data_IF_232724311443
#
_entry.id   IF_232724311443
#
_cell.length_a   1.000
_cell.length_b   1.000
_cell.length_c   1.000
_cell.angle_alpha   90.00
_cell.angle_beta   90.00
_cell.angle_gamma   90.00
#
_symmetry.space_group_name_H-M   'P 1'
#
loop_
_entity.id
_entity.type
_entity.pdbx_description
1 polymer ?
#
# COMPACT_ATOMS: atom_id res chain seq x y z
N UNK A 1 -31.30 12.22 30.11
CA UNK A 1 -31.20 10.62 29.16
C UNK A 1 -30.21 9.85 29.01
N UNK A 2 -30.60 8.88 29.24
CA UNK A 2 -29.15 7.94 29.06
C UNK A 2 -28.85 7.41 27.48
N UNK A 3 -27.37 7.13 27.38
CA UNK A 3 -27.00 7.58 26.22
C UNK A 3 -26.96 5.80 25.96
N UNK A 4 -27.92 5.63 24.56
CA UNK A 4 -28.39 4.14 23.94
C UNK A 4 -27.29 3.66 22.85
N UNK A 5 -26.63 2.25 23.32
CA UNK A 5 -25.88 1.88 22.23
C UNK A 5 -25.90 0.40 22.12
N UNK A 6 -26.25 -0.02 20.72
CA UNK A 6 -26.33 -1.42 20.36
C UNK A 6 -24.76 -1.23 19.44
N UNK A 7 -24.59 -2.51 20.16
CA UNK A 7 -23.13 -3.16 18.81
C UNK A 7 -23.89 -4.17 18.48
N UNK A 8 -22.96 -4.43 17.12
CA UNK A 8 -23.45 -6.16 16.02
C UNK A 8 -22.13 -6.12 15.18
N UNK A 9 -21.90 -7.37 15.66
CA UNK A 9 -20.99 -7.92 14.45
C UNK A 9 -21.16 -8.98 13.43
N UNK A 10 -20.77 -9.05 12.26
CA UNK A 10 -21.14 -10.22 11.16
C UNK A 10 -19.66 -10.76 10.94
N UNK A 11 -19.61 -11.51 11.19
CA UNK A 11 -18.55 -12.85 10.99
C UNK A 11 -18.52 -14.41 10.92
N UNK A 12 -18.10 -14.07 9.49
CA UNK A 12 -18.53 -15.53 8.63
C UNK A 12 -16.91 -16.42 9.03
N UNK A 13 -17.50 -17.68 8.88
CA UNK A 13 -16.61 -18.84 8.77
C UNK A 13 -15.34 -19.03 7.43
N UNK A 14 -16.05 -18.60 6.32
CA UNK A 14 -15.70 -19.16 5.25
C UNK A 14 -15.46 -17.45 4.84
N UNK A 15 -14.75 -16.84 5.74
CA UNK A 15 -13.68 -15.79 5.08
C UNK A 15 -14.54 -14.15 4.66
N UNK A 16 -15.51 -14.46 4.14
CA UNK A 16 -15.81 -12.90 3.34
C UNK A 16 -16.34 -11.71 4.27
N UNK A 17 -16.77 -12.26 5.77
CA UNK A 17 -17.43 -10.99 6.49
C UNK A 17 -16.79 -10.62 7.57
N UNK A 18 -16.29 -10.07 8.35
CA UNK A 18 -15.45 -9.62 9.55
C UNK A 18 -15.89 -8.06 9.92
N UNK A 19 -17.38 -7.82 10.09
CA UNK A 19 -17.27 -6.21 10.47
C UNK A 19 -18.01 -6.12 11.49
N UNK A 20 -18.35 -4.85 12.12
CA UNK A 20 -18.80 -4.05 13.35
C UNK A 20 -19.74 -3.28 12.98
N UNK A 21 -20.32 -3.19 13.22
CA UNK A 21 -21.29 -1.79 13.34
C UNK A 21 -22.43 -1.75 14.22
N UNK A 22 -22.31 -0.35 15.06
CA UNK A 22 -22.60 0.29 16.50
C UNK A 22 -23.73 1.60 15.88
N UNK A 23 -24.44 2.25 16.93
CA UNK A 23 -25.35 2.92 16.90
C UNK A 23 -25.56 3.11 18.34
N UNK A 24 -25.05 4.58 18.25
CA UNK A 24 -25.33 5.17 19.93
C UNK A 24 -26.19 6.13 19.64
N UNK A 25 -27.40 6.06 20.36
CA UNK A 25 -28.39 7.43 20.53
C UNK A 25 -27.97 8.14 21.61
N UNK A 26 -27.67 9.53 21.59
CA UNK A 26 -27.59 10.67 22.41
C UNK A 26 -28.31 11.83 22.15
N UNK A 27 -29.14 11.79 23.22
CA UNK A 27 -30.41 13.15 23.11
C UNK A 27 -30.93 12.62 21.38
N UNK A 28 -30.43 13.99 21.20
CA UNK A 28 -30.93 14.18 19.68
C UNK A 28 -30.23 13.73 18.50
N UNK A 29 -29.07 13.22 18.78
CA UNK A 29 -28.00 12.81 18.10
C UNK A 29 -27.88 11.58 17.28
N UNK A 30 -27.55 11.17 16.65
CA UNK A 30 -27.23 9.30 16.45
C UNK A 30 -25.85 9.38 15.39
N UNK A 31 -25.28 8.50 16.09
CA UNK A 31 -23.68 8.12 15.82
C UNK A 31 -23.77 6.55 15.49
N UNK A 32 -22.94 6.38 14.35
CA UNK A 32 -23.31 5.18 13.67
C UNK A 32 -21.41 5.30 13.58
N UNK A 33 -20.86 3.85 13.86
CA UNK A 33 -19.12 4.00 13.81
C UNK A 33 -19.51 1.81 13.05
N UNK A 34 -18.97 2.23 11.81
CA UNK A 34 -18.62 1.16 11.62
C UNK A 34 -17.46 0.69 10.66
N UNK A 35 -17.33 -0.39 10.52
CA UNK A 35 -15.44 -1.09 9.98
C UNK A 35 -15.37 -2.76 10.22
N UNK A 36 -14.02 -3.01 10.18
CA UNK A 36 -13.50 -4.42 10.52
C UNK A 36 -13.62 -4.47 12.29
N UNK A 37 -13.78 -5.32 12.77
CA UNK A 37 -13.87 -5.79 13.70
C UNK A 37 -12.03 -6.03 14.42
N UNK A 38 -12.66 -4.86 15.53
CA UNK A 38 -11.36 -4.65 16.20
C UNK A 38 -10.48 -3.41 15.67
N UNK A 39 -11.02 -2.61 14.66
CA UNK A 39 -10.46 -1.66 14.20
C UNK A 39 -11.10 -0.17 14.78
N UNK A 40 -10.81 0.93 14.71
CA UNK A 40 -11.92 2.21 15.08
C UNK A 40 -12.75 2.45 14.58
N UNK A 41 -12.91 1.83 12.93
CA UNK A 41 -13.84 1.96 11.84
C UNK A 41 -14.27 3.67 11.64
N UNK A 42 -14.88 3.67 10.81
CA UNK A 42 -15.48 4.75 10.39
C UNK A 42 -16.80 5.19 10.83
N UNK A 43 -16.98 6.65 11.83
CA UNK A 43 -17.60 7.40 12.21
C UNK A 43 -18.74 8.50 11.56
N UNK A 44 -20.19 8.14 11.37
CA UNK A 44 -20.96 9.50 11.01
C UNK A 44 -22.11 9.60 12.07
N UNK A 45 -21.99 10.99 12.04
CA UNK A 45 -22.64 11.54 13.27
C UNK A 45 -24.03 12.26 12.47
N UNK A 46 -25.44 12.19 13.06
CA UNK A 46 -26.69 12.71 11.96
C UNK A 46 -27.48 13.35 13.23
N UNK A 47 -27.47 14.47 13.19
CA UNK A 47 -28.79 15.15 13.71
C UNK A 47 -30.45 15.20 13.61
N UNK A 48 -31.21 14.72 14.55
CA UNK A 48 -33.04 14.83 14.23
C UNK A 48 -33.08 16.09 15.01
N UNK A 49 -34.38 16.19 14.94
CA UNK A 49 -35.36 17.28 15.80
C UNK A 49 -35.42 17.11 16.96
N UNK A 50 -35.56 15.62 17.29
CA UNK A 50 -35.63 14.94 18.49
C UNK A 50 -35.40 13.62 18.67
N UNK A 51 -35.20 13.15 20.10
CA UNK A 51 -34.70 12.24 20.37
C UNK A 51 -35.65 10.39 19.74
N UNK A 52 -36.86 10.90 19.90
CA UNK A 52 -37.90 10.00 19.02
C UNK A 52 -37.38 9.61 17.88
N UNK A 53 -37.02 10.76 16.89
CA UNK A 53 -37.12 10.37 15.05
C UNK A 53 -35.43 10.20 15.74
N UNK A 54 -34.27 10.50 16.27
CA UNK A 54 -33.02 10.00 16.35
C UNK A 54 -32.97 7.64 16.73
N UNK A 55 -34.18 7.86 17.95
CA UNK A 55 -34.67 6.27 17.89
C UNK A 55 -35.09 5.99 16.99
N UNK A 56 -35.82 6.24 16.49
CA UNK A 56 -36.68 5.62 15.12
C UNK A 56 -35.57 5.43 14.23
N UNK A 57 -35.01 6.44 13.37
CA UNK A 57 -34.02 6.41 12.98
C UNK A 57 -32.75 4.67 13.06
N UNK A 58 -32.22 5.40 14.39
CA UNK A 58 -31.67 4.39 14.90
C UNK A 58 -31.67 3.07 14.43
N UNK A 59 -33.38 2.25 15.00
CA UNK A 59 -33.71 1.28 14.91
C UNK A 59 -33.99 0.74 13.79
N UNK A 60 -34.55 1.50 12.95
CA UNK A 60 -34.35 0.84 11.18
C UNK A 60 -33.02 0.76 10.45
N UNK A 61 -31.97 1.50 11.31
CA UNK A 61 -30.34 1.15 10.87
C UNK A 61 -29.62 -0.55 11.25
N UNK A 62 -30.32 -0.62 12.35
CA UNK A 62 -30.04 -1.92 13.56
C UNK A 62 -31.22 -3.12 12.89
N UNK A 63 -32.05 -2.49 12.75
CA UNK A 63 -32.99 -3.67 11.93
C UNK A 63 -32.67 -3.78 10.55
N UNK A 64 -31.61 -3.26 9.35
CA UNK A 64 -31.43 -3.46 8.48
C UNK A 64 -30.23 -4.61 8.05
N UNK A 65 -29.27 -4.19 9.26
CA UNK A 65 -28.33 -4.71 9.83
C UNK A 65 -28.80 -6.17 10.21
N UNK A 66 -29.11 -6.43 11.18
CA UNK A 66 -29.67 -7.48 11.83
C UNK A 66 -30.57 -8.30 10.80
N UNK A 67 -31.21 -7.89 9.65
CA UNK A 67 -31.89 -8.72 8.30
C UNK A 67 -30.43 -9.21 7.29
N UNK A 68 -29.16 -8.26 7.42
CA UNK A 68 -27.93 -8.58 6.60
C UNK A 68 -26.98 -9.94 7.36
N UNK A 69 -28.12 -10.20 8.51
CA UNK A 69 -27.29 -11.68 9.35
C UNK A 69 -26.24 -10.63 10.12
N UNK A 70 -25.89 -9.60 10.91
CA UNK A 70 -25.30 -9.33 11.56
C UNK A 70 -25.95 -9.26 13.31
N UNK A 71 -25.54 -10.08 14.37
CA UNK A 71 -25.89 -10.31 15.57
C UNK A 71 -25.04 -9.41 16.67
N UNK A 72 -25.95 -9.25 17.75
CA UNK A 72 -25.08 -8.44 19.08
C UNK A 72 -24.46 -9.50 19.37
N UNK A 73 -23.36 -8.48 19.60
CA UNK A 73 -22.01 -8.75 20.71
C UNK A 73 -21.40 -7.66 21.29
N UNK A 74 -20.76 -8.09 22.16
CA UNK A 74 -19.81 -7.02 22.91
C UNK A 74 -18.38 -7.20 22.54
N UNK A 75 -18.24 -5.80 22.08
CA UNK A 75 -16.98 -4.62 22.32
C UNK A 75 -15.82 -5.56 22.48
N UNK A 76 -15.09 -6.02 21.80
CA UNK A 76 -13.29 -6.38 22.01
C UNK A 76 -13.67 -8.07 22.50
N UNK A 77 -14.66 -8.72 22.49
CA UNK A 77 -14.53 -10.05 22.19
C UNK A 77 -14.57 -10.74 21.40
N UNK A 78 -15.07 -10.74 20.22
CA UNK A 78 -14.12 -11.01 19.19
C UNK A 78 -12.97 -10.70 18.74
N UNK A 79 -11.76 -11.38 18.48
CA UNK A 79 -10.93 -10.62 18.22
C UNK A 79 -10.42 -10.26 16.38
N UNK A 80 -9.85 -9.01 16.74
CA UNK A 80 -9.33 -8.62 15.18
C UNK A 80 -8.75 -10.06 14.42
N UNK A 81 -9.13 -9.95 13.32
CA UNK A 81 -8.43 -11.11 12.17
C UNK A 81 -6.94 -11.35 12.00
N UNK A 82 -6.29 -12.16 12.47
CA UNK A 82 -4.95 -12.12 12.36
C UNK A 82 -4.46 -11.34 11.01
N UNK A 83 -3.47 -10.37 10.93
CA UNK A 83 -2.68 -10.22 9.41
C UNK A 83 -1.72 -10.95 9.03
N UNK A 84 -2.07 -11.99 7.70
CA UNK A 84 -0.67 -12.99 7.67
C UNK A 84 0.80 -11.96 7.70
N UNK A 85 1.52 -11.80 8.50
CA UNK A 85 3.01 -11.63 8.16
C UNK A 85 3.77 -12.59 7.65
N UNK A 86 4.84 -12.99 6.66
CA UNK A 86 5.77 -13.66 6.76
C UNK A 86 7.07 -13.81 7.26
N UNK A 87 6.73 -14.69 8.51
CA UNK A 87 7.79 -14.84 8.79
C UNK A 87 8.89 -15.12 8.10
N UNK A 88 9.81 -14.53 8.28
CA UNK A 88 11.14 -14.42 7.42
C UNK A 88 12.60 -15.04 8.20
N UNK A 89 12.86 -16.11 8.12
CA UNK A 89 14.12 -16.32 8.99
C UNK A 89 15.53 -15.73 8.36
N UNK A 90 15.90 -14.74 9.01
CA UNK A 90 17.05 -14.46 8.54
C UNK A 90 18.38 -14.63 9.02
N UNK A 91 19.85 -14.96 8.13
CA UNK A 91 20.62 -15.47 8.54
C UNK A 91 21.59 -14.22 8.02
N UNK A 92 22.90 -13.81 8.69
CA UNK A 92 24.19 -12.99 8.88
C UNK A 92 24.87 -13.72 7.50
N UNK A 93 24.94 -12.70 6.45
CA UNK A 93 26.43 -12.85 5.59
C UNK A 93 27.42 -13.49 6.22
N UNK A 94 28.18 -14.17 5.30
CA UNK A 94 29.68 -14.70 5.03
C UNK A 94 30.17 -13.73 3.90
N UNK A 95 29.71 -13.11 3.44
CA UNK A 95 30.20 -11.69 2.30
C UNK A 95 30.99 -10.82 2.78
N UNK A 96 32.11 -10.26 2.23
CA UNK A 96 32.59 -8.91 2.61
C UNK A 96 31.11 -7.90 2.50
N UNK A 97 31.51 -6.84 3.66
CA UNK A 97 30.25 -5.75 3.58
C UNK A 97 30.41 -5.26 2.41
N UNK A 98 29.02 -4.58 2.38
CA UNK A 98 28.61 -3.52 1.57
C UNK A 98 28.80 -2.36 1.40
N UNK A 99 28.89 -1.27 0.80
CA UNK A 99 29.59 -0.05 1.07
C UNK A 99 28.22 0.73 1.76
N UNK A 100 27.88 0.31 2.49
CA UNK A 100 26.70 1.45 3.32
C UNK A 100 27.50 3.07 3.74
N UNK A 101 26.90 3.78 3.12
CA UNK A 101 26.77 5.16 3.70
C UNK A 101 26.09 5.18 4.88
N UNK A 102 25.11 5.29 4.75
CA UNK A 102 24.05 5.57 6.08
C UNK A 102 22.95 4.47 6.22
N UNK A 103 22.57 4.33 7.21
CA UNK A 103 21.46 3.33 7.92
C UNK A 103 20.52 4.19 8.94
N UNK A 104 19.04 4.00 8.51
CA UNK A 104 18.31 4.59 9.19
C UNK A 104 17.57 3.41 10.33
N UNK A 105 17.36 3.66 11.38
CA UNK A 105 16.83 2.64 11.85
C UNK A 105 14.98 2.79 12.39
N UNK A 106 14.37 2.45 11.59
CA UNK A 106 13.08 2.82 11.42
C UNK A 106 12.10 2.83 13.17
N UNK A 107 13.06 1.33 14.23
CA UNK A 107 12.34 0.75 15.03
C UNK A 107 11.66 -0.66 15.03
N UNK A 108 11.04 -1.00 13.94
CA UNK A 108 10.70 -1.73 13.52
C UNK A 108 10.77 -2.68 12.13
N UNK A 109 10.90 -4.48 12.04
CA UNK A 109 11.01 -4.56 10.37
C UNK A 109 10.20 -3.68 9.61
N UNK A 110 10.87 -2.94 8.55
CA UNK A 110 10.49 -2.71 7.30
C UNK A 110 9.81 -3.84 6.02
N UNK A 111 9.21 -3.01 5.42
CA UNK A 111 8.24 -3.99 3.92
C UNK A 111 8.13 -2.69 3.16
N UNK A 112 7.72 -1.31 3.44
CA UNK A 112 7.46 -0.15 2.76
C UNK A 112 8.58 0.28 2.52
N UNK A 113 8.88 0.73 0.88
CA UNK A 113 10.14 1.71 0.68
C UNK A 113 10.06 2.40 -0.88
N UNK A 114 10.24 3.74 -0.74
CA UNK A 114 9.64 4.35 -2.14
C UNK A 114 10.59 5.62 -2.25
N UNK A 115 11.83 5.65 -3.30
CA UNK A 115 13.03 5.95 -3.32
C UNK A 115 12.51 6.80 -4.61
N UNK A 116 12.51 8.04 -4.52
CA UNK A 116 12.55 9.22 -5.96
C UNK A 116 13.85 10.26 -6.07
N UNK A 117 13.85 11.23 -6.61
CA UNK A 117 14.87 12.52 -6.75
C UNK A 117 15.31 13.01 -5.50
N UNK A 118 13.94 13.00 -4.91
CA UNK A 118 13.65 13.68 -3.66
C UNK A 118 13.82 13.23 -2.48
N UNK A 119 13.71 12.00 -1.82
CA UNK A 119 12.86 11.63 -0.74
C UNK A 119 13.27 10.01 -0.87
N UNK A 120 13.41 9.72 0.19
CA UNK A 120 13.63 8.64 0.38
C UNK A 120 12.85 8.03 1.66
N UNK A 121 11.50 6.78 1.60
CA UNK A 121 10.61 6.29 2.58
C UNK A 121 10.86 5.57 2.80
N UNK A 122 10.81 5.19 4.38
CA UNK A 122 10.39 4.08 4.42
C UNK A 122 9.21 3.41 5.88
N UNK A 123 8.64 2.65 5.33
CA UNK A 123 7.28 2.33 6.34
C UNK A 123 7.35 0.72 7.24
N UNK A 124 7.35 1.03 8.39
CA UNK A 124 7.73 -0.28 9.42
C UNK A 124 6.05 -0.64 9.74
N UNK A 125 6.61 -2.34 10.27
CA UNK A 125 5.55 -2.95 11.17
C UNK A 125 4.66 -2.15 12.36
N UNK A 126 5.55 -0.84 12.83
CA UNK A 126 4.26 -0.06 13.62
C UNK A 126 3.28 1.17 13.40
N UNK A 127 3.23 0.59 11.72
CA UNK A 127 2.39 2.11 11.10
C UNK A 127 3.43 3.24 10.73
N UNK A 128 4.97 2.94 11.31
CA UNK A 128 5.40 4.51 10.92
C UNK A 128 5.71 4.52 9.36
N UNK A 129 5.60 5.73 8.60
CA UNK A 129 6.66 6.23 7.73
C UNK A 129 7.27 7.15 8.04
N UNK A 130 8.36 6.93 7.62
CA UNK A 130 9.17 8.16 7.63
C UNK A 130 9.64 8.41 6.21
N UNK A 131 10.24 9.81 6.15
CA UNK A 131 10.34 10.36 5.17
C UNK A 131 11.85 11.02 5.63
N UNK A 132 12.70 10.78 4.31
CA UNK A 132 13.84 10.96 4.74
C UNK A 132 14.55 11.65 3.25
N UNK A 133 15.33 12.64 3.47
CA UNK A 133 16.54 13.43 2.12
C UNK A 133 17.37 12.05 1.94
N UNK A 134 18.28 12.08 1.28
CA UNK A 134 19.22 11.09 0.40
C UNK A 134 20.73 11.23 1.57
N UNK A 135 20.26 12.39 2.21
CA UNK A 135 21.55 12.07 3.18
C UNK A 135 21.11 11.90 4.77
N UNK A 136 19.90 11.12 4.42
CA UNK A 136 19.14 10.64 6.02
C UNK A 136 18.74 11.61 7.08
N UNK A 137 18.83 12.51 6.47
CA UNK A 137 17.81 13.64 7.38
C UNK A 137 16.41 13.54 7.69
N UNK A 138 15.94 13.25 8.84
CA UNK A 138 14.33 13.07 9.07
C UNK A 138 13.68 13.75 8.10
N UNK A 139 12.78 14.25 7.19
CA UNK A 139 12.04 15.28 6.94
C UNK A 139 10.23 15.43 7.35
N UNK A 140 10.21 13.90 7.45
CA UNK A 140 8.88 13.95 7.57
C UNK A 140 8.12 12.43 8.63
N UNK A 141 7.32 12.65 9.66
CA UNK A 141 6.98 11.54 10.01
C UNK A 141 5.15 11.11 9.79
N UNK A 142 4.53 10.28 9.48
CA UNK A 142 3.28 10.13 9.65
C UNK A 142 3.19 8.63 10.32
N UNK A 143 1.92 8.44 11.15
CA UNK A 143 1.52 7.02 11.53
C UNK A 143 0.74 6.07 11.24
N UNK A 144 0.04 5.77 10.46
CA UNK A 144 -1.23 4.64 10.16
C UNK A 144 -1.52 4.13 11.20
N UNK A 145 -2.80 3.57 10.89
CA UNK A 145 -3.43 2.81 12.07
C UNK A 145 -2.83 1.21 12.23
N UNK A 146 -2.08 0.87 11.76
CA UNK A 146 -1.51 -0.57 11.21
C UNK A 146 -0.34 -0.63 10.63
N UNK A 147 0.38 -1.95 10.41
CA UNK A 147 2.06 -2.27 10.05
C UNK A 147 1.28 -1.58 8.32
N UNK A 148 2.94 -0.83 7.74
CA UNK A 148 2.92 -0.61 6.50
C UNK A 148 3.83 -1.44 5.61
N UNK A 149 2.36 -2.02 4.90
CA UNK A 149 3.30 -3.40 3.87
C UNK A 149 4.32 -2.92 2.61
N UNK A 150 3.39 -2.12 2.21
CA UNK A 150 4.25 -1.51 0.95
C UNK A 150 4.11 0.32 0.99
N UNK A 151 4.70 1.00 -0.04
CA UNK A 151 4.71 2.23 -0.47
C UNK A 151 4.94 2.01 -1.67
N UNK A 152 4.23 2.65 -2.42
CA UNK A 152 3.91 2.79 -4.26
C UNK A 152 3.34 3.86 -4.86
N UNK A 153 4.01 4.43 -5.62
CA UNK A 153 4.10 5.07 -6.82
C UNK A 153 3.12 5.21 -7.79
N UNK A 154 2.00 6.36 -8.12
CA UNK A 154 1.91 6.15 -9.62
C UNK A 154 1.62 7.78 -10.24
N UNK A 155 2.40 8.08 -11.02
CA UNK A 155 3.00 9.43 -11.49
C UNK A 155 3.17 10.02 -10.04
N UNK A 156 2.37 11.05 -9.65
CA UNK A 156 2.69 12.14 -8.56
C UNK A 156 1.84 11.72 -7.14
N UNK A 157 1.28 10.62 -7.55
CA UNK A 157 0.42 10.22 -6.16
C UNK A 157 1.69 8.93 -5.76
N UNK A 158 1.32 8.97 -4.18
CA UNK A 158 1.58 8.03 -3.18
C UNK A 158 1.15 7.66 -2.38
N UNK A 159 0.98 5.90 -2.45
CA UNK A 159 0.01 5.57 -1.47
C UNK A 159 0.98 4.24 -0.39
N UNK A 160 0.36 4.43 0.28
CA UNK A 160 0.91 2.90 1.47
C UNK A 160 -0.13 2.44 1.32
N UNK A 161 0.17 1.10 1.46
CA UNK A 161 -1.01 -0.35 1.73
C UNK A 161 -0.51 -0.63 4.18
N UNK A 162 -1.85 -0.78 4.55
CA UNK A 162 -1.77 -0.92 5.57
C UNK A 162 -2.58 -2.49 6.31
N UNK A 163 -1.98 -2.92 7.02
CA UNK A 163 -2.29 -3.92 7.41
C UNK A 163 -3.77 -4.05 8.79
N UNK A 164 -4.34 -2.20 8.36
CA UNK A 164 -5.62 -2.56 8.73
C UNK A 164 -6.44 -2.49 7.17
N UNK A 165 -6.03 -3.03 5.88
CA UNK A 165 -6.31 -2.84 4.74
C UNK A 165 -7.26 -1.95 4.32
N UNK A 166 -6.56 -0.93 4.73
CA UNK A 166 -6.78 0.34 3.74
C UNK A 166 -5.17 0.29 3.16
N UNK A 167 -5.75 1.21 2.06
CA UNK A 167 -4.89 2.01 1.01
C UNK A 167 -4.95 3.33 1.20
N UNK A 168 -3.58 4.28 1.59
CA UNK A 168 -3.97 5.64 2.11
C UNK A 168 -2.64 6.24 0.97
N UNK A 169 -3.84 7.22 0.51
CA UNK A 169 -2.99 8.32 -0.39
C UNK A 169 -2.04 9.52 0.88
N UNK A 170 -0.54 9.39 0.37
CA UNK A 170 0.35 10.35 1.23
C UNK A 170 0.23 11.73 0.47
N UNK A 171 -0.04 11.45 -0.77
CA UNK A 171 0.50 12.84 -1.44
C UNK A 171 0.13 14.39 -0.68
N UNK A 172 -1.12 14.87 0.18
CA UNK A 172 -1.12 15.83 0.96
C UNK A 172 -0.82 15.65 2.13
N UNK A 173 -0.96 16.89 2.86
CA UNK A 173 -0.37 16.99 4.33
C UNK A 173 -0.70 15.49 5.90
N UNK A 174 -2.19 15.17 4.79
CA UNK A 174 -2.85 14.40 6.14
C UNK A 174 -3.62 13.13 5.15
N UNK A 175 -2.67 11.52 5.05
CA UNK A 175 -3.04 10.63 4.46
C UNK A 175 -4.49 10.81 4.52
N UNK A 176 -5.05 10.15 3.35
CA UNK A 176 -6.48 9.84 2.85
C UNK A 176 -7.17 8.50 2.39
N UNK A 177 -8.01 7.68 3.03
CA UNK A 177 -8.32 6.39 2.42
C UNK A 177 -8.71 6.60 1.36
N UNK A 178 -7.29 5.77 0.67
CA UNK A 178 -7.88 5.85 -1.19
C UNK A 178 -8.91 4.85 -1.63
N UNK A 179 -8.33 3.68 -1.52
CA UNK A 179 -9.35 2.37 -1.34
C UNK A 179 -9.30 1.53 0.32
N UNK A 180 -10.51 0.80 0.19
CA UNK A 180 -10.89 -0.22 1.30
C UNK A 180 -11.23 -1.36 1.01
N UNK A 181 -10.37 -2.30 1.42
CA UNK A 181 -9.95 -3.76 0.66
C UNK A 181 -10.83 -4.09 1.08
N UNK A 182 -11.29 -5.71 0.52
CA UNK A 182 -12.83 -6.14 0.80
C UNK A 182 -11.83 -6.66 2.43
N UNK A 183 -12.54 -7.43 3.29
CA UNK A 183 -11.76 -7.68 4.61
C UNK A 183 -11.86 -9.80 4.94
N UNK A 184 -12.05 -10.08 3.50
CA UNK A 184 -11.63 -11.56 3.08
C UNK A 184 -11.16 -11.52 2.20
N UNK A 185 -10.13 -10.56 1.58
CA UNK A 185 -8.93 -10.25 1.16
C UNK A 185 -7.50 -10.39 2.06
N UNK A 186 -6.43 -11.41 2.41
CA UNK A 186 -5.57 -10.98 3.46
C UNK A 186 -4.24 -10.46 2.74
N UNK A 187 -3.89 -9.22 2.45
CA UNK A 187 -3.24 -8.74 1.84
C UNK A 187 -1.63 -9.66 2.01
N UNK A 188 -1.46 -9.51 0.68
CA UNK A 188 0.25 -10.15 0.89
C UNK A 188 0.95 -8.62 -0.24
N UNK A 189 0.20 -8.34 -1.36
CA UNK A 189 1.08 -7.61 -1.65
C UNK A 189 0.28 -6.18 -2.68
N UNK A 190 0.46 -5.16 -3.43
CA UNK A 190 -0.22 -3.99 -3.59
C UNK A 190 0.38 -3.02 -4.74
N UNK A 191 -0.29 -2.83 -6.11
CA UNK A 191 0.55 -1.98 -6.96
C UNK A 191 -0.69 -1.07 -7.19
N UNK A 192 -0.47 0.04 -8.30
CA UNK A 192 -1.38 0.57 -8.68
C UNK A 192 -0.76 1.22 -9.84
N UNK A 193 -1.21 1.36 -11.01
CA UNK A 193 -1.47 2.29 -12.51
C UNK A 193 -2.44 2.51 -12.82
N UNK A 194 -2.34 4.17 -12.75
CA UNK A 194 -3.79 4.90 -13.42
C UNK A 194 -4.96 5.14 -12.51
N UNK A 195 -4.99 5.02 -11.27
CA UNK A 195 -5.90 4.84 -10.21
C UNK A 195 -6.37 3.25 -10.67
N UNK A 196 -5.66 2.29 -11.11
CA UNK A 196 -6.57 0.74 -11.04
C UNK A 196 -5.47 0.19 -10.05
N UNK A 197 -6.01 -0.32 -8.80
CA UNK A 197 -5.20 -0.71 -8.06
C UNK A 197 -5.30 -2.16 -7.84
N UNK A 198 -3.81 -3.36 -8.00
CA UNK A 198 -4.26 -4.11 -8.58
C UNK A 198 -3.69 -4.95 -6.85
N UNK A 199 -4.32 -6.45 -6.41
CA UNK A 199 -4.41 -6.76 -4.64
C UNK A 199 -4.02 -7.96 -5.33
N UNK A 200 -2.93 -8.82 -4.50
CA UNK A 200 -2.47 -10.26 -4.28
C UNK A 200 -2.95 -10.51 -2.81
N UNK A 201 -3.47 -11.62 -3.02
CA UNK A 201 -3.49 -12.27 -1.77
C UNK A 201 -2.70 -13.42 -0.62
N UNK A 202 -2.73 -14.28 0.54
CA UNK A 202 -2.46 -15.03 0.79
C UNK A 202 -3.22 -16.73 0.54
N UNK A 203 -4.26 -16.72 -0.36
CA UNK A 203 -4.79 -17.41 -0.74
C UNK A 203 -3.96 -17.88 -2.39
N UNK A 204 -3.13 -16.63 -2.84
CA UNK A 204 -2.69 -16.76 -4.11
C UNK A 204 -4.06 -15.93 -4.82
N UNK A 205 -5.36 -15.19 -4.57
CA UNK A 205 -5.62 -14.71 -5.32
C UNK A 205 -5.36 -13.20 -5.91
N UNK A 206 -6.28 -13.02 -6.74
CA UNK A 206 -5.79 -11.24 -7.70
C UNK A 206 -6.92 -10.62 -7.62
N UNK A 207 -6.98 -9.25 -7.42
CA UNK A 207 -8.46 -8.47 -7.59
C UNK A 207 -7.20 -7.11 -8.44
N UNK A 208 -8.50 -6.45 -9.18
CA UNK A 208 -8.33 -5.37 -9.65
C UNK A 208 -9.33 -4.07 -8.87
N UNK A 209 -9.11 -3.55 -9.05
CA UNK A 209 -10.24 -2.52 -8.26
C UNK A 209 -9.53 -1.09 -9.18
N UNK A 210 -11.13 -0.23 -9.06
CA UNK A 210 -11.11 0.98 -9.58
C UNK A 210 -11.07 2.27 -8.75
N UNK A 211 -10.77 3.78 -9.27
CA UNK A 211 -10.73 4.43 -8.80
C UNK A 211 -11.64 4.95 -7.62
N UNK A 212 -12.79 4.50 -7.65
CA UNK A 212 -14.07 4.72 -7.23
C UNK A 212 -13.97 3.57 -5.94
N UNK A 213 -12.86 2.79 -5.62
CA UNK A 213 -12.91 1.63 -4.89
C UNK A 213 -13.53 0.41 -4.90
N UNK A 214 -14.19 -0.21 -6.47
CA UNK A 214 -15.13 -0.82 -6.73
C UNK A 214 -14.38 -2.23 -7.75
N UNK A 215 -14.23 -3.25 -6.96
CA UNK A 215 -14.10 -4.52 -8.09
C UNK A 215 -14.14 -4.02 -9.56
N UNK A 216 -13.27 -4.12 -10.47
CA UNK A 216 -13.33 -4.70 -11.54
C UNK A 216 -13.53 -6.04 -12.07
N UNK A 217 -12.95 -6.73 -11.29
CA UNK A 217 -12.85 -8.22 -11.52
C UNK A 217 -11.73 -8.48 -10.08
N UNK A 218 -12.00 -10.39 -10.07
CA UNK A 218 -11.42 -10.71 -8.65
C UNK A 218 -11.67 -12.47 -9.64
N UNK A 219 -9.86 -12.85 -9.04
CA UNK A 219 -9.52 -14.18 -9.49
C UNK A 219 -9.29 -15.18 -8.29
N UNK A 220 -9.13 -16.44 -8.30
CA UNK A 220 -8.28 -17.32 -7.44
C UNK A 220 -7.18 -17.41 -7.94
N UNK A 221 -5.93 -17.25 -7.44
CA UNK A 221 -4.66 -17.78 -8.08
C UNK A 221 -4.54 -19.38 -8.47
N UNK A 222 -3.62 -19.44 -9.15
CA UNK A 222 -3.23 -20.91 -9.58
C UNK A 222 -2.30 -21.75 -8.28
N UNK A 223 -1.73 -21.10 -7.34
CA UNK A 223 -1.13 -20.91 -6.12
C UNK A 223 -1.99 -20.54 -5.34
N UNK A 224 -1.05 -20.28 -4.15
CA UNK A 224 -1.07 -19.63 -2.97
C UNK A 224 0.00 -18.93 -2.82
N UNK A 225 -0.26 -17.97 -1.54
CA UNK A 225 1.42 -16.82 -0.98
C UNK A 225 1.76 -16.37 -2.67
N UNK A 226 0.99 -14.63 -2.81
CA UNK A 226 0.92 -14.29 -3.82
C UNK A 226 1.52 -12.61 -3.38
N UNK A 227 2.99 -13.27 -3.72
CA UNK A 227 4.09 -11.97 -2.91
C UNK A 227 4.25 -11.07 -3.94
N UNK A 228 3.27 -11.15 -5.26
CA UNK A 228 3.86 -10.15 -6.86
C UNK A 228 2.32 -9.38 -6.91
N UNK A 229 1.80 -8.33 -7.30
CA UNK A 229 1.24 -8.08 -8.12
C UNK A 229 2.08 -6.77 -8.69
N UNK A 230 2.33 -6.27 -9.95
CA UNK A 230 2.70 -5.34 -10.87
C UNK A 230 1.63 -4.69 -11.43
N UNK A 231 1.40 -3.91 -11.65
CA UNK A 231 0.49 -2.92 -12.35
C UNK A 231 0.74 -1.86 -13.76
N UNK A 232 0.33 -2.11 -14.84
CA UNK A 232 0.95 -0.94 -16.29
C UNK A 232 -0.32 -0.90 -17.12
N UNK A 233 -0.23 -0.56 -17.80
CA UNK A 233 -1.39 0.36 -18.83
C UNK A 233 -1.87 -0.83 -19.69
N UNK A 234 -1.02 -1.92 -19.64
CA UNK A 234 -1.77 -2.95 -20.69
C UNK A 234 -2.26 -4.21 -19.64
N UNK A 235 -1.61 -4.32 -18.59
CA UNK A 235 -1.77 -5.41 -17.92
C UNK A 235 -1.40 -5.66 -16.16
N UNK A 236 -2.18 -6.42 -15.40
CA UNK A 236 -1.56 -6.64 -13.81
C UNK A 236 -0.69 -8.03 -14.29
N UNK A 237 0.53 -7.80 -13.57
CA UNK A 237 1.39 -9.13 -13.29
C UNK A 237 1.18 -9.96 -11.84
N UNK A 238 1.03 -11.21 -12.08
CA UNK A 238 0.63 -11.43 -10.69
C UNK A 238 1.61 -12.74 -10.35
N UNK A 239 2.09 -13.10 -9.46
CA UNK A 239 3.58 -13.99 -8.87
C UNK A 239 3.06 -14.83 -7.76
N UNK A 240 2.80 -16.10 -7.81
CA UNK A 240 2.09 -16.92 -6.49
C UNK A 240 3.78 -17.92 -6.46
N UNK A 241 2.90 -19.02 -5.65
CA UNK A 241 3.90 -20.09 -4.78
C UNK A 241 4.15 -21.33 -6.32
N UNK A 242 3.48 -20.91 -7.59
CA UNK A 242 3.45 -21.87 -9.04
C UNK A 242 4.36 -21.10 -10.00
N UNK A 243 4.19 -19.71 -10.44
CA UNK A 243 4.96 -18.79 -11.12
C UNK A 243 4.04 -17.41 -11.16
N UNK A 244 4.17 -16.81 -12.28
CA UNK A 244 4.43 -15.75 -12.81
C UNK A 244 2.70 -15.75 -13.57
N UNK A 245 1.79 -15.09 -13.50
CA UNK A 245 0.67 -14.70 -14.88
C UNK A 245 0.77 -13.68 -15.00
N UNK A 246 0.34 -13.38 -16.58
CA UNK A 246 -0.12 -11.54 -17.00
C UNK A 246 -1.23 -11.89 -16.76
N UNK A 247 -2.43 -10.75 -16.44
CA UNK A 247 -3.81 -10.96 -16.54
C UNK A 247 -4.18 -9.12 -18.14
N UNK A 248 -5.22 -9.47 -18.47
CA UNK A 248 -5.75 -8.16 -19.19
C UNK A 248 -6.51 -7.40 -17.65
N UNK A 249 -5.59 -5.95 -17.99
CA UNK A 249 -5.72 -5.53 -16.15
C UNK A 249 -7.73 -4.84 -16.61
N UNK A 250 -8.43 -4.81 -17.43
CA UNK A 250 -9.84 -4.39 -17.53
C UNK A 250 -11.13 -5.62 -17.06
N UNK A 251 -10.26 -7.08 -18.10
CA UNK A 251 -11.22 -7.99 -17.64
C UNK A 251 -10.89 -9.17 -16.97
N UNK A 252 -8.93 -9.11 -16.45
CA UNK A 252 -9.11 -9.79 -15.50
C UNK A 252 -8.90 -11.52 -16.26
N UNK A 253 -8.79 -11.39 -17.44
CA UNK A 253 -8.98 -12.74 -18.67
C UNK A 253 -7.20 -12.92 -18.34
N UNK A 254 -6.64 -14.46 -18.29
CA UNK A 254 -5.17 -14.54 -18.14
C UNK A 254 -4.95 -14.26 -19.48
N UNK A 255 -3.51 -13.85 -19.64
CA UNK A 255 -3.07 -13.76 -20.93
C UNK A 255 -1.76 -15.05 -21.39
N UNK A 256 -0.99 -15.10 -20.02
CA UNK A 256 0.16 -15.97 -19.91
C UNK A 256 0.09 -16.25 -18.79
N UNK A 257 0.60 -17.81 -18.54
CA UNK A 257 1.39 -18.65 -17.28
C UNK A 257 2.46 -18.62 -17.40
N UNK A 258 4.03 -18.36 -16.81
CA UNK A 258 4.93 -18.61 -16.58
C UNK A 258 5.67 -19.44 -15.39
N UNK A 259 5.76 -20.70 -15.54
CA UNK A 259 6.01 -21.32 -14.27
C UNK A 259 7.51 -21.00 -13.58
N UNK A 260 7.27 -20.61 -12.24
CA UNK A 260 8.91 -20.57 -11.89
C UNK A 260 8.85 -21.16 -10.24
N UNK A 261 10.05 -21.08 -9.66
CA UNK A 261 10.17 -21.48 -8.43
C UNK A 261 8.72 -20.77 -7.46
N UNK A 262 8.51 -20.74 -6.36
CA UNK A 262 7.84 -19.90 -5.69
C UNK A 262 8.16 -18.49 -5.47
N UNK A 263 7.00 -17.60 -5.87
CA UNK A 263 7.72 -16.16 -6.20
C UNK A 263 7.23 -15.94 -4.27
N UNK A 264 8.31 -14.82 -4.33
CA UNK A 264 8.64 -14.28 -3.05
C UNK A 264 8.62 -12.92 -2.89
N UNK A 265 9.22 -12.49 -4.35
CA UNK A 265 8.51 -10.75 -3.86
C UNK A 265 8.68 -10.50 -5.96
N UNK A 266 8.07 -8.95 -6.31
CA UNK A 266 7.99 -8.67 -7.83
C UNK A 266 8.66 -7.59 -8.06
N UNK A 267 9.01 -7.30 -8.86
CA UNK A 267 9.63 -6.08 -9.32
C UNK A 267 9.45 -5.65 -11.06
N UNK A 268 8.79 -4.69 -11.58
CA UNK A 268 8.42 -4.28 -13.54
C UNK A 268 9.93 -3.47 -13.67
N UNK A 269 9.70 -3.49 -14.85
CA UNK A 269 10.30 -2.49 -16.23
C UNK A 269 9.37 -2.33 -17.06
N UNK A 270 9.98 -1.74 -18.01
CA UNK A 270 8.60 -1.47 -19.01
C UNK A 270 8.53 -2.55 -19.97
N UNK A 271 9.45 -3.64 -19.98
CA UNK A 271 9.42 -4.99 -20.81
C UNK A 271 9.13 -6.19 -20.74
N UNK A 272 9.55 -5.93 -18.85
CA UNK A 272 9.41 -7.45 -18.15
C UNK A 272 9.28 -7.19 -17.17
N UNK A 273 8.96 -8.02 -16.18
CA UNK A 273 8.61 -8.26 -14.79
C UNK A 273 9.59 -9.13 -14.39
N UNK A 274 10.05 -9.42 -13.13
CA UNK A 274 11.48 -9.88 -12.17
C UNK A 274 10.60 -10.07 -10.88
N UNK A 275 10.91 -11.84 -11.03
CA UNK A 275 10.62 -12.43 -9.98
C UNK A 275 11.37 -13.08 -8.92
N UNK A 276 11.55 -12.36 -7.78
CA UNK A 276 12.66 -13.37 -6.63
C UNK A 276 11.95 -14.28 -6.19
N UNK A 277 12.49 -15.69 -6.07
CA UNK A 277 12.05 -16.90 -5.87
C UNK A 277 12.93 -17.60 -4.38
N UNK A 278 11.72 -18.52 -4.22
CA UNK A 278 12.46 -19.64 -3.43
C UNK A 278 13.40 -20.72 -3.17
N UNK A 279 13.27 -20.62 -4.82
CA UNK A 279 14.38 -21.53 -5.68
C UNK A 279 15.75 -20.98 -6.09
N UNK A 280 16.15 -19.11 -5.01
CA UNK A 280 16.94 -18.61 -4.91
C UNK A 280 17.69 -18.41 -6.61
N UNK A 281 16.58 -17.39 -7.32
CA UNK A 281 17.03 -16.81 -8.51
C UNK A 281 16.51 -15.61 -8.24
N UNK A 282 16.43 -14.75 -8.88
CA UNK A 282 15.50 -13.50 -9.53
C UNK A 282 15.16 -14.38 -11.39
N UNK A 283 14.19 -14.30 -11.54
CA UNK A 283 13.59 -14.79 -12.89
C UNK A 283 13.37 -13.40 -13.76
N UNK A 284 13.44 -12.90 -14.91
CA UNK A 284 12.85 -11.71 -15.41
C UNK A 284 12.11 -12.52 -17.04
N UNK A 285 10.80 -11.71 -16.94
CA UNK A 285 9.63 -12.36 -18.04
C UNK A 285 9.74 -11.54 -18.67
N UNK A 286 9.39 -11.74 -19.54
CA UNK A 286 8.24 -10.73 -20.86
C UNK A 286 7.30 -10.27 -20.83
N UNK A 287 6.85 -9.12 -20.91
CA UNK A 287 5.60 -8.68 -20.62
C UNK A 287 4.36 -9.38 -21.63
N UNK A 288 5.09 -10.54 -22.24
CA UNK A 288 4.29 -11.56 -23.62
C UNK A 288 4.20 -12.89 -23.00
N UNK A 289 4.99 -13.09 -21.84
CA UNK A 289 5.08 -14.03 -20.84
C UNK A 289 6.37 -15.23 -21.59
N UNK A 290 6.94 -14.40 -22.33
CA UNK A 290 8.41 -15.13 -23.03
C UNK A 290 9.29 -15.05 -22.88
N UNK A 291 10.28 -15.24 -22.77
CA UNK A 291 11.91 -15.09 -22.27
C UNK A 291 11.67 -15.17 -20.99
N UNK A 292 12.90 -16.45 -20.50
CA UNK A 292 12.73 -16.32 -19.34
C UNK A 292 14.22 -16.49 -19.04
N UNK A 293 15.25 -15.53 -17.95
CA UNK A 293 16.22 -15.32 -17.65
C UNK A 293 16.61 -15.33 -16.22
N UNK A 294 16.93 -16.13 -16.08
CA UNK A 294 17.64 -16.36 -14.47
C UNK A 294 18.85 -15.91 -13.70
N UNK A 295 18.80 -15.01 -12.72
CA UNK A 295 19.89 -14.74 -11.81
C UNK A 295 20.12 -15.24 -10.61
N UNK A 296 21.34 -15.94 -10.46
CA UNK A 296 20.77 -17.76 -9.53
C UNK A 296 22.09 -16.51 -8.21
N UNK A 297 21.73 -16.93 -7.39
CA UNK A 297 21.89 -16.09 -5.61
C UNK A 297 22.19 -18.00 -4.92
N UNK A 298 22.71 -17.50 -3.59
CA UNK A 298 23.16 -18.92 -3.07
C UNK A 298 21.75 -19.08 -2.03
N UNK A 299 20.75 -18.78 -1.80
CA UNK A 299 19.61 -18.48 -0.65
C UNK A 299 18.42 -17.84 -1.43
N UNK A 300 17.41 -18.18 -1.24
CA UNK A 300 16.00 -17.81 -1.22
C UNK A 300 16.30 -15.91 -1.49
N UNK A 301 15.27 -15.71 -2.45
CA UNK A 301 15.46 -14.61 -3.37
C UNK A 301 14.16 -13.44 -2.40
N UNK A 302 14.61 -12.96 -1.32
CA UNK A 302 13.44 -11.92 -0.17
C UNK A 302 12.93 -10.60 -1.30
N UNK A 303 14.11 -9.78 -1.80
CA UNK A 303 13.64 -8.81 -2.86
C UNK A 303 14.59 -8.90 -4.41
N UNK A 304 14.16 -7.79 -5.06
CA UNK A 304 14.84 -7.93 -6.33
C UNK A 304 14.31 -5.99 -6.48
N UNK A 305 15.43 -5.93 -7.54
CA UNK A 305 15.05 -4.58 -8.28
C UNK A 305 16.07 -4.19 -9.22
N UNK A 306 16.21 -3.35 -10.33
CA UNK A 306 16.38 -3.04 -11.20
C UNK A 306 17.34 -1.40 -11.72
N UNK A 307 18.75 -1.50 -12.08
CA UNK A 307 18.56 -0.31 -12.66
C UNK A 307 17.94 0.08 -13.87
N UNK A 308 18.01 1.12 -14.58
CA UNK A 308 17.33 1.70 -15.53
C UNK A 308 17.09 0.59 -16.82
N UNK A 309 16.34 0.50 -17.62
CA UNK A 309 16.11 -0.74 -18.57
C UNK A 309 16.69 -1.97 -18.29
N UNK A 310 17.15 -2.77 -17.47
CA UNK A 310 17.11 -3.57 -16.55
C UNK A 310 18.75 -4.02 -16.76
N UNK A 311 19.75 -2.88 -16.95
CA UNK A 311 20.71 -2.87 -17.18
C UNK A 311 21.82 -3.79 -15.92
N UNK A 312 21.51 -3.55 -14.99
CA UNK A 312 21.66 -4.02 -13.58
C UNK A 312 20.73 -4.64 -12.97
N UNK A 313 20.60 -6.12 -12.35
CA UNK A 313 19.90 -6.68 -11.82
C UNK A 313 20.41 -6.99 -10.20
N UNK A 314 19.17 -6.38 -9.50
CA UNK A 314 19.43 -6.79 -8.07
C UNK A 314 18.68 -7.73 -7.01
N UNK A 315 19.95 -8.46 -6.32
CA UNK A 315 18.88 -9.38 -5.38
C UNK A 315 19.09 -9.70 -3.89
N UNK A 316 18.05 -9.56 -2.95
CA UNK A 316 18.72 -9.42 -1.92
C UNK A 316 17.85 -10.92 -0.94
N UNK A 317 19.13 -11.84 -0.63
CA UNK A 317 18.36 -13.22 0.05
C UNK A 317 18.40 -13.74 1.08
N UNK A 318 18.05 -14.44 1.94
CA UNK A 318 17.75 -15.16 3.25
C UNK A 318 19.15 -14.90 4.40
N UNK A 319 20.54 -14.41 2.97
CA UNK A 319 21.49 -14.94 4.33
C UNK A 319 21.86 -13.16 4.21
N UNK A 320 21.32 -12.14 4.64
CA UNK A 320 21.58 -10.69 4.26
C UNK A 320 22.63 -10.71 3.52
N UNK A 321 22.90 -11.50 2.00
CA UNK A 321 23.67 -10.55 1.29
C UNK A 321 22.87 -10.26 -0.18
N UNK A 322 23.02 -9.21 -0.70
CA UNK A 322 22.73 -8.63 -1.68
C UNK A 322 23.71 -8.93 -3.28
N UNK A 323 23.19 -9.00 -4.37
CA UNK A 323 23.91 -8.90 -5.68
C UNK A 323 23.41 -8.23 -6.66
N UNK A 324 24.54 -8.42 -7.77
CA UNK A 324 24.29 -7.48 -8.31
C UNK A 324 24.86 -8.38 -9.72
N UNK A 325 23.70 -7.95 -10.77
CA UNK A 325 24.43 -9.57 -12.09
C UNK A 325 23.73 -8.11 -13.18
N UNK A 326 25.03 -8.24 -13.91
CA UNK A 326 25.06 -7.72 -15.43
C UNK A 326 22.79 -8.18 -16.34
N UNK A 327 22.91 -7.83 -17.65
CA UNK A 327 21.48 -8.39 -17.89
C UNK A 327 21.74 -10.03 -18.66
N UNK A 328 22.91 -10.10 -18.87
CA UNK A 328 22.99 -11.80 -19.25
C UNK A 328 23.11 -12.61 -18.35
N UNK A 329 22.84 -12.41 -17.23
CA UNK A 329 22.84 -13.41 -15.85
C UNK A 329 24.68 -13.15 -15.26
N UNK A 330 25.31 -12.63 -15.82
CA UNK A 330 26.95 -12.91 -15.11
C UNK A 330 26.43 -12.11 -13.42
N UNK A 331 26.80 -12.76 -12.56
CA UNK A 331 27.37 -12.40 -11.33
C UNK A 331 28.43 -11.02 -11.30
N UNK A 332 27.97 -10.11 -10.86
CA UNK A 332 29.39 -9.05 -10.87
C UNK A 332 29.70 -9.18 -9.69
N UNK A 333 28.71 -9.20 -8.18
CA UNK A 333 29.51 -9.51 -7.04
C UNK A 333 28.63 -9.60 -6.04
N UNK A 334 28.91 -9.69 -5.36
CA UNK A 334 28.01 -10.80 -3.86
C UNK A 334 28.48 -9.77 -2.21
N UNK A 335 27.83 -8.70 -1.92
CA UNK A 335 28.05 -8.42 -0.51
C UNK A 335 26.98 -8.67 0.32
N UNK A 336 27.42 -8.27 2.01
CA UNK A 336 26.48 -8.50 2.98
C UNK A 336 26.11 -7.25 3.53
N UNK A 337 24.87 -7.10 3.67
CA UNK A 337 24.27 -5.62 4.10
C UNK A 337 24.79 -5.31 5.30
N UNK A 338 24.87 -5.82 6.08
CA UNK A 338 25.70 -5.90 7.61
C UNK A 338 24.23 -5.26 8.20
N UNK A 339 22.31 -5.15 7.73
CA UNK A 339 21.63 -4.62 8.51
C UNK A 339 20.51 -5.82 8.09
N UNK A 340 20.73 -7.20 8.30
CA UNK A 340 19.74 -8.04 8.08
C UNK A 340 19.42 -8.35 6.84
N UNK A 341 18.53 -9.49 6.07
CA UNK A 341 18.03 -9.64 4.93
C UNK A 341 17.02 -8.43 4.32
N UNK A 342 17.31 -8.06 2.80
CA UNK A 342 16.24 -7.04 2.30
C UNK A 342 15.00 -7.10 1.84
N UNK A 343 14.00 -6.66 2.34
CA UNK A 343 12.40 -7.14 2.43
C UNK A 343 11.59 -6.84 0.99
N UNK A 344 12.66 -5.06 0.69
CA UNK A 344 12.46 -4.44 -0.46
C UNK A 344 13.66 -3.95 -0.81
N UNK A 345 13.82 -3.59 -2.03
CA UNK A 345 15.20 -2.71 -2.51
C UNK A 345 14.68 -1.24 -3.52
N UNK A 346 15.48 -0.54 -3.80
CA UNK A 346 15.21 0.44 -4.41
C UNK A 346 16.65 0.71 -5.09
N UNK A 347 16.90 1.04 -6.80
CA UNK A 347 17.83 1.63 -6.79
C UNK A 347 17.17 3.04 -7.57
N UNK A 348 18.43 3.91 -7.46
CA UNK A 348 18.63 5.68 -7.74
C UNK A 348 19.92 6.39 -7.62
N UNK A 349 20.28 6.40 -8.72
CA UNK A 349 21.78 7.40 -9.19
C UNK A 349 22.90 6.34 -8.20
N UNK A 350 22.95 5.36 -9.00
CA UNK A 350 23.91 4.70 -8.62
C UNK A 350 23.82 4.31 -6.38
N UNK A 351 22.92 4.40 -6.26
CA UNK A 351 22.87 3.85 -5.08
C UNK A 351 21.73 3.05 -4.63
N UNK A 352 21.99 1.94 -4.33
CA UNK A 352 21.14 0.60 -4.30
C UNK A 352 20.39 1.07 -2.68
N UNK A 353 19.10 1.09 -2.05
CA UNK A 353 17.94 1.73 -1.28
C UNK A 353 18.09 -0.18 -0.73
N UNK A 354 18.11 -0.24 0.70
CA UNK A 354 17.34 -1.57 0.74
C UNK A 354 16.41 -1.45 2.95
N UNK A 355 15.55 -1.92 2.93
CA UNK A 355 14.79 -2.19 4.11
C UNK A 355 14.38 -3.01 4.12
N UNK A 356 14.54 -3.97 5.64
CA UNK A 356 15.56 -5.02 6.33
C UNK A 356 14.89 -5.53 6.98
N UNK A 357 15.04 -6.89 7.32
CA UNK A 357 14.28 -7.65 8.90
C UNK A 357 14.74 -7.40 9.78
N UNK A 358 15.82 -6.05 9.98
CA UNK A 358 15.80 -5.58 10.94
C UNK A 358 15.63 -4.29 11.34
N UNK A 359 14.85 -3.63 10.59
CA UNK A 359 14.24 -2.43 10.59
C UNK A 359 14.60 -1.44 10.40
N UNK A 360 15.92 -1.40 9.71
CA UNK A 360 16.92 -0.66 8.77
C UNK A 360 16.39 0.29 7.46
N UNK A 361 16.26 1.22 7.39
CA UNK A 361 16.48 1.60 5.36
C UNK A 361 17.99 2.12 5.38
N UNK A 362 18.44 1.25 4.55
CA UNK A 362 19.99 1.99 3.96
C UNK A 362 20.22 1.74 3.18
N UNK A 363 21.51 3.13 2.77
CA UNK A 363 21.73 3.41 1.75
C UNK A 363 23.02 2.72 1.06
N UNK A 364 23.33 2.15 0.24
CA UNK A 364 24.32 1.58 -0.26
C UNK A 364 24.80 2.20 -1.28
N UNK A 365 26.59 2.47 -1.25
CA UNK A 365 27.05 3.18 -2.63
C UNK A 365 27.15 1.95 -3.87
N UNK A 366 26.33 2.02 -4.92
CA UNK A 366 26.39 0.77 -5.61
C UNK A 366 27.61 1.15 -7.12
N UNK A 367 27.99 2.28 -6.77
CA UNK A 367 29.08 2.72 -8.32
C UNK A 367 30.39 1.53 -7.86
N UNK A 368 30.97 1.43 -9.10
CA UNK A 368 31.77 0.47 -9.71
C UNK A 368 32.96 0.73 -8.56
N UNK A 369 33.74 1.90 -8.49
CA UNK A 369 34.49 2.48 -7.52
C UNK A 369 34.45 1.36 -6.09
N UNK A 370 33.09 1.63 -5.21
CA UNK A 370 32.76 1.87 -4.22
C UNK A 370 32.32 0.47 -4.00
N UNK A 371 31.94 -0.28 -4.62
CA UNK A 371 31.56 -1.81 -4.93
C UNK A 371 33.37 -2.45 -5.03
N UNK A 372 33.77 -2.07 -6.05
CA UNK A 372 35.67 -2.62 -6.19
C UNK A 372 36.09 -2.35 -4.62
N UNK A 373 36.24 -1.47 -4.13
CA UNK A 373 36.76 -1.06 -2.32
C UNK A 373 36.08 -2.06 -1.67
N UNK A 374 35.16 -2.27 -1.49
CA UNK A 374 34.24 -3.32 -0.55
C UNK A 374 34.82 -4.92 -0.85
N UNK A 375 34.86 -5.25 -2.17
CA UNK A 375 35.00 -6.60 -2.35
C UNK A 375 36.59 -6.78 -1.83
N UNK A 376 37.91 -5.82 -2.13
CA UNK A 376 38.90 -5.32 -1.26
C UNK A 376 39.05 -4.78 -0.11
N UNK A 377 37.35 -4.90 0.67
CA UNK A 377 37.52 -5.12 2.75
C UNK A 377 37.49 -3.79 2.83
N UNK A 378 37.78 -3.06 2.30
CA UNK A 378 37.50 -1.14 2.63
C UNK A 378 36.20 -0.62 2.25
N UNK A 379 35.56 -0.02 3.29
CA UNK A 379 34.29 0.46 3.38
C UNK A 379 34.19 1.47 3.78
N UNK A 380 33.32 2.22 3.86
CA UNK A 380 32.70 4.10 4.28
C UNK A 380 32.84 3.65 5.54
N UNK A 381 32.80 4.45 6.44
CA UNK A 381 32.25 4.70 8.01
C UNK A 381 30.74 5.18 8.18
N UNK A 382 30.21 3.98 8.29
CA UNK A 382 28.64 4.05 8.40
C UNK A 382 27.73 5.30 8.77
N UNK A 383 27.33 6.09 8.39
CA UNK A 383 26.33 7.20 9.52
C UNK A 383 25.21 6.52 9.64
N UNK A 384 24.75 5.99 11.43
CA UNK A 384 23.74 5.79 12.18
C UNK A 384 22.73 6.34 12.63
N UNK A 385 21.90 7.00 12.03
CA UNK A 385 20.61 7.62 12.00
C UNK A 385 19.41 6.72 12.66
N UNK A 386 19.02 7.10 13.96
CA UNK A 386 17.75 6.77 14.79
C UNK A 386 16.76 7.40 14.46
N UNK A 387 15.31 6.73 14.65
CA UNK A 387 14.48 7.06 14.80
C UNK A 387 14.11 8.22 16.03
N UNK A 388 13.34 9.09 15.81
CA UNK A 388 12.69 9.76 16.96
C UNK A 388 12.22 8.76 18.13
N UNK A 389 12.53 9.30 18.98
CA UNK A 389 12.13 8.59 20.77
C UNK A 389 10.46 8.21 20.91
N UNK A 390 9.81 9.22 20.51
CA UNK A 390 8.41 9.57 20.45
C UNK A 390 8.03 8.73 18.87
N UNK A 391 6.86 8.02 18.92
CA UNK A 391 6.11 7.77 18.13
C UNK A 391 5.16 9.13 17.27
N UNK A 392 4.81 8.95 16.22
CA UNK A 392 3.81 10.31 15.99
C UNK A 392 2.89 10.08 16.65
N UNK A 393 1.66 10.69 16.47
CA UNK A 393 0.35 10.28 17.00
C UNK A 393 -0.32 9.50 15.86
N UNK A 394 -0.95 9.10 15.68
CA UNK A 394 -1.68 8.50 14.34
C UNK A 394 -2.96 9.87 13.94
N UNK A 395 -2.44 9.58 12.09
CA UNK A 395 -3.09 11.06 12.02
C UNK A 395 -4.27 11.13 11.73
N UNK A 396 -5.23 11.83 11.80
CA UNK A 396 -6.40 12.61 11.85
C UNK A 396 -7.24 12.38 10.27
N UNK A 397 -7.08 11.25 9.88
CA UNK A 397 -7.67 10.31 8.23
C UNK A 397 -8.78 11.53 8.27
N UNK A 398 -9.58 11.40 9.53
CA UNK A 398 -10.90 11.75 8.42
C UNK A 398 -11.45 13.41 8.97
N UNK A 399 -10.61 14.06 9.55
CA UNK A 399 -10.58 15.32 9.47
C UNK A 399 -10.21 16.18 8.92
N UNK A 400 -11.54 17.26 8.43
CA UNK A 400 -11.35 18.06 7.07
C UNK A 400 -11.38 19.43 7.29
N UNK A 401 -10.09 20.33 7.86
CA UNK A 401 -10.51 21.70 7.37
C UNK A 401 -11.46 22.29 7.05
N UNK A 402 -12.14 23.44 7.80
CA UNK A 402 -13.33 24.01 6.99
C UNK A 402 -12.99 25.79 6.41
N UNK A 403 -12.98 26.04 5.25
CA UNK A 403 -12.51 27.44 5.01
C UNK A 403 -14.02 28.14 4.75
N UNK A 404 -14.00 29.37 4.53
CA UNK A 404 -14.96 30.29 4.21
C UNK A 404 -14.91 30.92 2.63
N UNK A 405 -13.75 30.65 1.67
CA UNK A 405 -13.27 30.60 0.96
C UNK A 405 -12.78 30.11 -0.03
N UNK A 406 -12.97 30.11 -1.11
CA UNK A 406 -12.63 29.27 -2.67
C UNK A 406 -10.93 29.46 -2.84
N UNK A 407 -10.64 30.43 -2.61
CA UNK A 407 -9.22 31.04 -3.18
C UNK A 407 -9.17 30.81 -4.60
N UNK A 408 -7.96 30.07 -4.71
CA UNK A 408 -7.27 29.49 -6.34
C UNK A 408 -7.39 28.18 -6.55
N UNK A 409 -8.06 27.58 -5.89
CA UNK A 409 -8.16 25.58 -5.37
C UNK A 409 -9.49 25.50 -6.08
N UNK A 410 -9.22 23.95 -6.81
CA UNK A 410 -10.21 23.33 -7.36
C UNK A 410 -11.51 23.29 -6.58
N UNK A 411 -12.33 23.97 -6.94
CA UNK A 411 -13.99 23.26 -6.57
C UNK A 411 -14.62 22.18 -6.57
N UNK A 412 -15.07 21.07 -6.17
CA UNK A 412 -15.53 19.65 -6.17
C UNK A 412 -16.89 19.54 -5.58
N UNK A 413 -17.41 18.89 -5.56
CA UNK A 413 -18.93 18.68 -5.18
C UNK A 413 -19.29 17.26 -4.91
N UNK A 414 -19.84 16.82 -4.06
CA UNK A 414 -20.31 15.01 -2.96
C UNK A 414 -21.31 14.55 -3.68
N UNK A 415 -21.84 14.25 -4.96
CA UNK A 415 -23.59 14.16 -5.26
C UNK A 415 -23.98 12.86 -4.81
N UNK A 416 -24.78 12.57 -5.13
CA UNK A 416 -25.62 11.54 -4.92
C UNK A 416 -26.05 10.71 -6.51
N UNK A 417 -25.45 9.34 -6.88
CA UNK A 417 -25.87 8.34 -7.61
C UNK A 417 -25.91 7.50 -7.73
N UNK A 418 -26.68 6.56 -7.97
CA UNK A 418 -27.00 5.66 -7.84
C UNK A 418 -27.43 5.04 -6.78
N UNK A 419 -27.24 5.50 -5.12
CA UNK A 419 -27.41 5.27 -4.10
C UNK A 419 -26.18 5.45 -3.34
N UNK A 420 -25.11 5.55 -4.26
CA UNK A 420 -23.50 5.73 -3.81
C UNK A 420 -23.00 7.44 -3.77
N UNK A 421 -22.14 7.81 -3.02
CA UNK A 421 -21.70 9.33 -3.35
C UNK A 421 -20.35 9.36 -3.99
N UNK A 422 -20.02 10.26 -5.07
CA UNK A 422 -20.22 10.67 -5.92
C UNK A 422 -19.50 11.68 -6.03
N UNK A 423 -17.77 12.19 -6.27
CA UNK A 423 -17.47 13.85 -6.56
C UNK A 423 -17.25 13.87 -8.07
N UNK A 424 -17.85 15.51 -8.27
CA UNK A 424 -17.40 15.45 -9.50
C UNK A 424 -16.77 17.22 -9.27
N UNK A 425 -16.44 17.76 -10.48
CA UNK A 425 -15.98 19.40 -10.29
C UNK A 425 -17.08 20.20 -10.91
N UNK A 426 -16.78 20.92 -10.05
CA UNK A 426 -17.84 22.37 -10.35
C UNK A 426 -17.01 23.25 -11.18
N UNK A 427 -15.64 24.11 -10.52
CA UNK A 427 -14.66 24.67 -11.34
C UNK A 427 -14.83 24.74 -12.69
N UNK A 428 -14.81 26.22 -13.72
CA UNK A 428 -15.04 26.03 -15.15
C UNK A 428 -13.98 25.08 -15.94
N UNK A 429 -13.82 24.48 -16.81
CA UNK A 429 -12.48 24.04 -17.34
C UNK A 429 -12.68 22.71 -17.46
N UNK A 430 -13.51 21.99 -16.47
CA UNK A 430 -13.32 20.47 -17.18
C UNK A 430 -14.77 19.52 -16.36
N UNK A 431 -14.56 19.49 -17.42
CA UNK A 431 -15.51 17.72 -17.56
C UNK A 431 -16.93 17.37 -16.28
N UNK A 432 -18.08 18.03 -16.54
CA UNK A 432 -18.88 17.70 -15.51
C UNK A 432 -19.39 16.05 -15.20
N UNK A 433 -19.11 15.52 -16.30
CA UNK A 433 -19.95 14.32 -15.98
C UNK A 433 -18.52 13.50 -15.91
N UNK A 434 -17.44 13.44 -15.85
CA UNK A 434 -16.33 12.76 -14.83
C UNK A 434 -16.29 12.64 -13.68
N UNK A 435 -16.27 11.77 -12.71
CA UNK A 435 -16.01 11.21 -11.34
C UNK A 435 -14.73 12.10 -11.15
N UNK A 436 -14.35 12.32 -9.90
CA UNK A 436 -13.30 12.66 -9.35
C UNK A 436 -13.04 11.05 -8.33
N UNK A 437 -11.62 10.44 -8.54
CA UNK A 437 -11.11 10.06 -7.26
C UNK A 437 -10.75 10.62 -5.91
N UNK A 438 -11.82 10.07 -4.95
CA UNK A 438 -11.69 11.49 -3.80
C UNK A 438 -11.12 10.21 -2.37
N UNK A 439 -11.28 10.87 -1.43
CA UNK A 439 -11.32 10.04 -0.17
C UNK A 439 -12.92 9.83 0.01
N UNK A 440 -13.39 8.59 0.15
CA UNK A 440 -14.90 8.32 0.65
C UNK A 440 -15.34 8.29 2.01
N UNK A 441 -14.13 8.48 3.02
CA UNK A 441 -14.53 8.78 4.41
C UNK A 441 -14.76 9.94 4.69
N UNK A 442 -14.34 11.13 3.92
CA UNK A 442 -14.97 12.63 4.12
C UNK A 442 -15.74 12.87 3.36
N UNK A 443 -16.73 12.31 2.38
CA UNK A 443 -17.75 12.43 1.23
C UNK A 443 -18.80 12.76 2.58
N UNK A 444 -19.11 13.98 2.14
CA UNK A 444 -20.79 14.00 2.88
C UNK A 444 -21.54 14.64 1.17
N UNK A 445 -23.13 14.38 1.33
CA UNK A 445 -23.95 14.48 0.62
C UNK A 445 -24.22 15.61 0.52
N UNK A 446 -24.04 16.55 -0.82
CA UNK A 446 -24.42 18.17 -1.11
C UNK A 446 -22.92 19.10 -0.58
N UNK A 447 -22.06 18.49 0.00
CA UNK A 447 -21.35 19.34 0.67
C UNK A 447 -19.84 19.46 -0.47
N UNK A 448 -19.76 21.12 -0.65
CA UNK A 448 -18.61 21.16 -1.29
C UNK A 448 -17.17 21.45 -0.65
N UNK A 449 -16.07 20.91 -1.30
CA UNK A 449 -14.98 21.10 -1.32
C UNK A 449 -13.44 21.53 -2.04
N UNK A 450 -12.76 22.00 -1.57
CA UNK A 450 -11.82 22.40 -2.47
C UNK A 450 -10.65 21.56 -2.39
N UNK A 451 -9.85 21.27 -3.64
CA UNK A 451 -8.66 20.60 -3.75
C UNK A 451 -7.49 21.33 -4.63
N UNK A 452 -6.22 21.11 -4.35
CA UNK A 452 -5.09 22.23 -4.66
C UNK A 452 -5.15 21.65 -6.44
N UNK A 453 -5.44 20.74 -6.91
CA UNK A 453 -5.38 20.32 -7.88
C UNK A 453 -6.57 19.39 -8.55
N UNK A 454 -6.75 19.19 -9.47
CA UNK A 454 -7.47 17.75 -10.09
C UNK A 454 -6.58 17.57 -11.32
N UNK A 455 -6.32 16.39 -11.38
CA UNK A 455 -5.69 15.81 -12.75
C UNK A 455 -6.45 14.60 -13.29
N UNK A 456 -6.42 14.92 -14.78
CA UNK A 456 -6.83 13.51 -15.87
C UNK A 456 -6.35 12.43 -15.63
N UNK A 457 -7.17 11.47 -15.38
CA UNK A 457 -6.05 10.17 -15.35
C UNK A 457 -5.62 9.92 -16.65
N UNK A 458 -4.43 8.96 -16.68
CA UNK A 458 -3.67 8.69 -18.08
C UNK A 458 -4.81 8.23 -19.19
N UNK A 459 -5.46 7.46 -18.48
CA UNK A 459 -6.57 6.80 -19.95
C UNK A 459 -7.76 7.41 -19.93
N UNK A 460 -7.99 8.86 -19.61
CA UNK A 460 -8.95 9.10 -19.43
C UNK A 460 -10.23 8.64 -18.35
N UNK A 461 -11.62 9.11 -18.64
CA UNK A 461 -12.77 8.56 -18.07
C UNK A 461 -12.78 9.39 -16.50
N UNK A 462 -11.65 9.98 -15.95
CA UNK A 462 -12.18 10.34 -14.53
C UNK A 462 -11.10 11.36 -14.23
N UNK A 463 -11.00 12.31 -13.09
CA UNK A 463 -10.48 12.97 -12.56
C UNK A 463 -9.53 12.47 -11.43
N UNK A 464 -8.40 12.92 -10.80
CA UNK A 464 -7.60 12.78 -9.20
C UNK A 464 -7.37 13.55 -8.73
N UNK A 465 -7.97 13.85 -7.62
CA UNK A 465 -7.89 14.88 -6.52
C UNK A 465 -5.91 14.79 -6.33
N UNK A 466 -5.45 16.01 -6.25
CA UNK A 466 -3.93 15.95 -5.99
C UNK A 466 -3.96 17.43 -5.00
N UNK A 467 -2.81 16.93 -4.06
CA UNK A 467 -2.43 17.59 -2.75
C UNK A 467 -3.75 18.46 -1.90
N UNK A 468 -3.57 19.00 -0.89
CA UNK A 468 -4.38 19.40 -0.30
C UNK A 468 -6.27 19.25 -0.43
N UNK A 469 -6.75 18.90 0.70
CA UNK A 469 -8.61 18.76 0.78
C UNK A 469 -9.12 19.52 1.76
N UNK A 470 -9.69 20.68 1.99
CA UNK A 470 -10.58 21.18 2.63
C UNK A 470 -11.78 21.33 1.89
N UNK A 471 -12.73 21.30 2.95
CA UNK A 471 -14.24 21.73 2.71
C UNK A 471 -14.66 23.13 3.11
N UNK A 472 -15.48 23.56 1.82
CA UNK A 472 -15.98 24.72 1.91
C UNK A 472 -17.45 25.10 2.77
N UNK A 473 -17.45 25.92 3.46
CA UNK A 473 -18.35 26.65 4.41
C UNK A 473 -19.91 26.39 3.35
#
# INVERSE_FOLDING_TARGET
MSQETTYLELSEVDGAAHKFYEVVVDDAMMTVRYGRIGDQGQVKTTGYPDNARARAAAAKKIGDKVRKGYAPAVPGVRQKRAVSRRQIVSTRSTARTAPVLWRYDSGAPAFGIFIDGRTCMVGNERGVITTLDHDARVLDQVRLPDGVKCIVADDAWIYAGCDDGNVYDLSGKIPRVAYAIAPDIDIYWLDIHDGVLGVSDADGGIAAIDHEDEFLWRRPGRGRSAWMVRCDTDAVYHGDSTGVSGYDWRTGQELWHTRTGSVLFGWQERDAVFAGTATREVVRIGKDGRAARTYRADAPVFSCATAEDGRYVFAGDSQSSIYCFAEDGTRLWKLGTGCGSAYSMQYHEQRLYVVTTSGHLACIDASEPAIRAAEAGSVPEVVDVKAPARLPEPAAFTQVEVVGDAGNDVMVECIEQGGRLRVHVLSTGYRRDWSVQFPKGIREPGARYLVTEVRESGRGGFYRAYGDIRRLR
#
